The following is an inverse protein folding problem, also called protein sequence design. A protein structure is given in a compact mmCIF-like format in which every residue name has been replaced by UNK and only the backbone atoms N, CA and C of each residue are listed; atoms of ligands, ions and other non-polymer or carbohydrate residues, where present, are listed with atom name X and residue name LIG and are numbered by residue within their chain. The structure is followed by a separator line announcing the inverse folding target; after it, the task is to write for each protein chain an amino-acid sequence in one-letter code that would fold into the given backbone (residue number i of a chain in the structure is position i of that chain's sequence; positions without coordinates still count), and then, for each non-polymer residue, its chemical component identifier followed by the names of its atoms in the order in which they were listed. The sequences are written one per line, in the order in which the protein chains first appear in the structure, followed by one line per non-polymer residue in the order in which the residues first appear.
data_IF_310504864116
#
_entry.id   IF_310504864116
#
_cell.length_a   1.000
_cell.length_b   1.000
_cell.length_c   1.000
_cell.angle_alpha   90.00
_cell.angle_beta   90.00
_cell.angle_gamma   90.00
#
_symmetry.space_group_name_H-M   'P 1'
#
loop_
_entity.id
_entity.type
_entity.pdbx_description
1 polymer ?
#
# COMPACT_ATOMS: atom_id res chain seq x y z
N UNK A 1 -15.82 -6.91 -13.24
CA UNK A 1 -14.36 -6.38 -13.70
C UNK A 1 -14.69 -4.78 -14.32
N UNK A 2 -13.70 -4.35 -13.91
CA UNK A 2 -13.63 -2.58 -13.60
C UNK A 2 -12.69 -2.14 -14.43
N UNK A 3 -11.51 -2.98 -14.90
CA UNK A 3 -10.36 -2.44 -15.75
C UNK A 3 -9.95 -3.08 -16.40
N UNK A 4 -9.69 -3.19 -18.18
CA UNK A 4 -9.23 -4.06 -18.75
C UNK A 4 -7.88 -4.94 -18.56
N UNK A 5 -7.31 -4.61 -17.38
CA UNK A 5 -5.53 -5.27 -16.70
C UNK A 5 -6.03 -4.93 -15.06
N UNK A 6 -5.04 -4.10 -14.22
CA UNK A 6 -5.16 -3.83 -13.21
C UNK A 6 -5.59 -2.89 -13.09
N UNK A 7 -6.56 -2.60 -11.59
CA UNK A 7 -7.39 -1.49 -11.25
C UNK A 7 -6.65 -0.39 -11.14
N UNK A 8 -6.98 0.91 -10.99
CA UNK A 8 -6.37 2.07 -11.03
C UNK A 8 -5.50 2.33 -9.76
N UNK A 9 -4.45 2.77 -9.14
CA UNK A 9 -4.33 3.00 -7.81
C UNK A 9 -5.07 3.95 -7.12
N UNK A 10 -5.42 3.56 -6.35
CA UNK A 10 -6.19 4.35 -5.28
C UNK A 10 -6.47 6.18 -5.15
N UNK A 11 -4.59 6.78 -5.11
CA UNK A 11 -4.61 7.99 -5.60
C UNK A 11 -5.23 8.36 -6.37
N UNK A 12 -5.48 7.45 -7.77
CA UNK A 12 -5.62 8.07 -9.23
C UNK A 12 -7.29 6.94 -9.68
N UNK A 13 -8.13 6.80 -8.53
CA UNK A 13 -9.14 6.04 -8.91
C UNK A 13 -9.81 7.01 -9.47
N UNK A 14 -11.05 6.72 -10.42
CA UNK A 14 -12.21 7.35 -10.55
C UNK A 14 -13.35 6.69 -9.93
N UNK A 15 -13.95 7.72 -8.69
CA UNK A 15 -15.20 7.55 -7.48
C UNK A 15 -16.13 7.06 -8.42
N UNK A 16 -16.62 7.49 -9.33
CA UNK A 16 -17.70 7.18 -11.20
C UNK A 16 -17.92 6.17 -11.17
N UNK A 17 -16.56 5.37 -11.60
CA UNK A 17 -16.68 4.06 -12.54
C UNK A 17 -16.05 3.11 -11.71
N UNK A 18 -15.14 3.31 -10.69
CA UNK A 18 -14.52 2.48 -10.22
C UNK A 18 -14.34 2.06 -8.39
N UNK A 19 -14.66 0.68 -7.85
CA UNK A 19 -14.92 1.10 -6.13
C UNK A 19 -14.11 0.38 -5.92
N UNK A 20 -13.95 1.49 -4.69
CA UNK A 20 -12.54 1.22 -3.96
C UNK A 20 -12.60 -0.21 -3.31
N UNK A 21 -11.24 -0.86 -2.76
CA UNK A 21 -11.22 -2.20 -2.31
C UNK A 21 -12.30 -2.75 -1.23
N UNK A 22 -12.18 -1.45 -0.24
CA UNK A 22 -13.32 -1.68 0.72
C UNK A 22 -14.71 -1.77 0.57
N UNK A 23 -14.94 -0.92 -0.89
CA UNK A 23 -16.68 -1.22 -1.79
C UNK A 23 -16.70 -2.51 -2.12
N UNK A 24 -15.59 -2.96 -3.20
CA UNK A 24 -15.92 -4.07 -3.43
C UNK A 24 -16.04 -5.28 -2.04
N UNK A 25 -15.29 -4.99 -1.38
CA UNK A 25 -15.22 -6.21 -0.33
C UNK A 25 -16.53 -5.94 0.81
N UNK A 26 -17.24 -4.72 1.27
CA UNK A 26 -18.38 -5.07 1.40
C UNK A 26 -19.64 -5.45 0.57
N UNK A 27 -19.64 -5.72 -0.82
CA UNK A 27 -20.61 -5.96 -1.28
C UNK A 27 -20.39 -7.65 -1.53
N UNK A 28 -18.95 -7.99 -1.83
CA UNK A 28 -18.89 -9.18 -1.30
C UNK A 28 -19.40 -10.33 -0.43
N UNK A 29 -18.95 -9.66 0.47
CA UNK A 29 -19.52 -10.15 1.83
C UNK A 29 -20.73 -10.17 1.77
N UNK A 30 -21.93 -9.03 1.42
CA UNK A 30 -23.37 -8.82 1.54
C UNK A 30 -23.92 -9.80 0.85
N UNK A 31 -22.98 -10.28 -0.31
CA UNK A 31 -23.26 -11.24 -1.34
C UNK A 31 -23.19 -12.89 -0.64
N UNK A 32 -22.37 -13.16 -0.28
CA UNK A 32 -21.47 -14.26 0.47
C UNK A 32 -22.25 -14.58 2.01
N UNK A 33 -22.41 -13.69 2.38
CA UNK A 33 -23.21 -13.98 3.65
C UNK A 33 -24.80 -14.23 3.93
N UNK A 34 -25.14 -14.41 2.69
CA UNK A 34 -26.72 -14.70 2.31
C UNK A 34 -26.68 -16.50 2.48
N UNK A 35 -25.66 -16.93 2.09
CA UNK A 35 -25.46 -18.48 2.75
C UNK A 35 -25.25 -19.25 4.01
N UNK A 36 -26.04 -19.39 4.40
CA UNK A 36 -25.87 -20.66 6.00
C UNK A 36 -24.91 -21.46 6.40
N UNK A 37 -23.93 -22.13 5.22
CA UNK A 37 -23.02 -22.99 5.32
C UNK A 37 -21.73 -22.01 5.82
N UNK A 38 -22.02 -20.26 5.39
CA UNK A 38 -20.57 -19.89 5.70
C UNK A 38 -19.88 -19.34 4.16
N UNK A 39 -18.71 -18.46 4.27
CA UNK A 39 -17.98 -18.32 3.25
C UNK A 39 -16.78 -18.67 3.33
N UNK A 40 -16.46 -18.58 1.66
CA UNK A 40 -14.64 -18.41 2.28
C UNK A 40 -14.31 -17.06 1.36
N UNK A 41 -13.98 -15.91 1.49
CA UNK A 41 -13.62 -14.86 1.23
C UNK A 41 -12.25 -14.38 0.70
N UNK A 42 -11.65 -14.02 -0.66
CA UNK A 42 -9.97 -13.68 -0.65
C UNK A 42 -9.88 -11.81 -0.56
N UNK A 43 -9.68 -11.51 -0.15
CA UNK A 43 -9.65 -9.81 -0.67
C UNK A 43 -7.77 -9.64 -0.24
N UNK A 44 -7.51 -8.83 -2.07
CA UNK A 44 -5.99 -8.69 -2.04
C UNK A 44 -5.92 -7.37 -2.24
N UNK A 45 -4.49 -6.43 -1.41
CA UNK A 45 -4.63 -5.06 -1.59
C UNK A 45 -2.90 -5.29 -2.63
N UNK A 46 -3.70 -6.29 -4.00
CA UNK A 46 -2.38 -6.88 -4.93
C UNK A 46 -1.42 -5.40 -5.48
N UNK A 47 -1.77 -3.80 -5.45
CA UNK A 47 -0.76 -3.01 -6.17
C UNK A 47 -0.07 -2.17 -5.07
N UNK A 48 -0.16 -2.66 -3.79
CA UNK A 48 1.12 -2.67 -2.79
C UNK A 48 2.23 -2.65 -3.54
N UNK A 49 2.27 -3.84 -3.63
CA UNK A 49 3.51 -4.68 -4.86
C UNK A 49 3.94 -3.75 -5.52
N UNK A 50 3.32 -3.54 -6.53
CA UNK A 50 3.30 -2.57 -7.67
C UNK A 50 4.04 -1.52 -7.50
N UNK A 51 3.23 -0.47 -6.50
CA UNK A 51 4.29 0.63 -5.90
C UNK A 51 5.50 0.23 -5.43
N UNK A 52 5.51 -0.47 -4.68
CA UNK A 52 7.29 -0.62 -4.37
C UNK A 52 8.04 -1.57 -5.55
N UNK A 53 7.47 -1.57 -6.61
CA UNK A 53 8.04 -2.26 -7.61
C UNK A 53 8.45 -0.66 -8.67
N UNK A 54 7.47 0.01 -8.58
CA UNK A 54 7.70 1.52 -9.34
C UNK A 54 8.75 2.20 -8.54
N UNK A 55 9.33 1.58 -7.09
CA UNK A 55 10.37 3.05 -6.52
C UNK A 55 9.00 3.66 -5.50
N UNK A 56 8.51 3.98 -6.02
CA UNK A 56 7.25 4.88 -5.08
C UNK A 56 6.47 4.54 -4.37
N UNK A 57 6.79 4.60 -2.85
CA UNK A 57 6.36 4.60 -1.64
C UNK A 57 4.85 5.28 -1.28
N UNK A 58 5.02 6.51 -1.85
CA UNK A 58 3.46 7.41 -1.76
C UNK A 58 2.74 6.14 -2.66
N UNK A 59 2.83 5.72 -3.29
CA UNK A 59 1.58 4.42 -4.28
C UNK A 59 1.04 3.56 -3.48
N UNK A 60 2.24 2.50 -3.03
CA UNK A 60 2.51 1.33 -1.83
C UNK A 60 1.97 1.65 -0.88
N UNK A 61 1.64 2.69 0.07
CA UNK A 61 1.54 2.94 1.46
C UNK A 61 -0.02 3.17 1.04
N UNK A 62 -0.10 3.99 0.19
CA UNK A 62 -1.72 4.69 -0.17
C UNK A 62 -2.50 3.15 -0.32
N UNK A 63 -2.23 2.49 -1.13
CA UNK A 63 -3.33 0.90 -1.20
C UNK A 63 -3.00 0.26 0.00
N UNK A 64 -1.80 0.19 0.61
CA UNK A 64 -1.81 -0.34 2.33
C UNK A 64 -2.90 0.29 2.84
N UNK A 65 -3.26 1.66 2.60
CA UNK A 65 -4.36 2.16 3.70
C UNK A 65 -5.42 1.77 3.20
N UNK A 66 -5.80 1.58 1.72
CA UNK A 66 -6.51 1.26 1.33
C UNK A 66 -7.48 -0.73 1.40
N UNK A 67 -6.24 -1.25 1.59
CA UNK A 67 -6.65 -2.71 2.34
C UNK A 67 -6.66 -2.60 3.61
N UNK A 68 -6.12 -1.79 4.51
CA UNK A 68 -6.47 -1.56 6.12
C UNK A 68 -7.73 -1.34 6.31
N UNK A 69 -8.08 -0.45 5.33
CA UNK A 69 -9.76 0.08 5.33
C UNK A 69 -10.86 -1.18 4.80
N UNK A 70 -10.33 -2.02 3.84
CA UNK A 70 -10.90 -3.35 3.35
C UNK A 70 -10.96 -4.20 4.71
N UNK A 71 -9.82 -4.19 5.25
CA UNK A 71 -9.47 -5.50 6.78
C UNK A 71 -11.04 -4.82 7.97
N UNK A 72 -10.71 -3.33 7.95
CA UNK A 72 -11.79 -2.56 8.73
C UNK A 72 -13.45 -3.01 8.66
N UNK A 73 -13.78 -2.97 7.22
CA UNK A 73 -14.77 -2.94 6.77
C UNK A 73 -15.54 -4.39 7.15
N UNK A 74 -14.53 -4.93 6.59
CA UNK A 74 -14.87 -6.92 6.86
C UNK A 74 -15.36 -7.16 8.49
N UNK A 75 -14.18 -6.39 9.17
CA UNK A 75 -14.93 -6.65 10.71
C UNK A 75 -15.92 -5.94 10.72
N UNK A 76 -16.02 -4.82 10.38
CA UNK A 76 -17.67 -4.36 10.62
C UNK A 76 -18.68 -5.27 10.31
N UNK A 77 -18.50 -6.10 9.07
CA UNK A 77 -19.56 -6.73 8.16
C UNK A 77 -19.45 -8.50 8.75
N UNK A 78 -18.64 -8.64 10.21
CA UNK A 78 -18.83 -10.16 10.02
C UNK A 78 -18.36 -10.09 11.90
N UNK A 79 -18.60 -11.35 12.13
CA UNK A 79 -18.40 -11.68 13.81
C UNK A 79 -17.02 -12.38 14.07
N UNK A 80 -16.33 -11.68 15.26
CA UNK A 80 -15.05 -12.45 15.68
C UNK A 80 -15.56 -14.08 16.03
N UNK A 81 -16.63 -14.03 16.39
CA UNK A 81 -17.04 -15.35 16.65
C UNK A 81 -17.56 -16.94 16.21
N UNK A 82 -17.90 -16.06 14.50
CA UNK A 82 -18.27 -17.23 13.83
C UNK A 82 -17.03 -16.67 12.45
N UNK A 83 -16.18 -15.68 12.73
CA UNK A 83 -15.49 -15.50 11.44
C UNK A 83 -14.07 -15.35 11.84
N UNK A 84 -13.30 -16.57 11.28
CA UNK A 84 -11.45 -16.96 10.94
C UNK A 84 -11.13 -15.48 10.06
N UNK A 85 -10.17 -13.84 10.67
CA UNK A 85 -9.98 -13.14 9.85
C UNK A 85 -8.45 -13.75 10.17
N UNK A 86 -8.08 -13.51 9.05
CA UNK A 86 -5.76 -13.43 8.33
C UNK A 86 -5.43 -12.89 7.60
N UNK A 87 -4.96 -11.87 8.35
CA UNK A 87 -4.22 -10.62 7.25
C UNK A 87 -2.62 -11.31 7.16
N UNK A 88 -2.25 -11.34 6.17
CA UNK A 88 -0.62 -11.83 6.05
C UNK A 88 -0.07 -10.84 4.30
N UNK A 89 1.38 -10.94 4.48
CA UNK A 89 1.63 -10.92 3.32
C UNK A 89 2.29 -11.82 2.74
N UNK A 90 2.26 -11.97 1.37
CA UNK A 90 2.69 -13.28 0.71
C UNK A 90 4.35 -13.20 0.73
N UNK A 91 5.05 -12.04 0.30
CA UNK A 91 6.35 -11.23 0.87
C UNK A 91 6.43 -10.11 1.11
N UNK A 92 7.84 -9.62 0.94
CA UNK A 92 8.29 -8.19 1.54
C UNK A 92 8.71 -7.42 0.29
N UNK A 93 9.51 -6.60 0.68
CA UNK A 93 10.13 -5.51 -0.34
C UNK A 93 11.77 -5.24 0.15
N UNK A 94 12.55 -4.79 -0.11
CA UNK A 94 13.73 -4.04 -0.32
C UNK A 94 13.77 -2.86 0.25
N UNK A 95 12.31 -2.76 0.35
CA UNK A 95 11.93 -0.99 1.20
C UNK A 95 12.07 -0.90 2.66
N UNK A 96 12.88 0.25 2.95
CA UNK A 96 13.10 0.84 4.46
C UNK A 96 13.04 1.55 4.71
N UNK A 97 12.89 2.56 5.64
CA UNK A 97 12.51 3.77 6.78
C UNK A 97 13.40 3.90 7.75
N UNK A 98 13.92 4.99 8.02
CA UNK A 98 14.88 5.43 8.57
C UNK A 98 15.49 6.59 8.72
N UNK A 99 16.67 7.03 9.38
CA UNK A 99 17.05 8.51 9.36
C UNK A 99 16.70 9.48 10.63
N UNK A 100 16.40 8.27 11.65
CA UNK A 100 15.89 9.12 13.01
C UNK A 100 15.04 10.63 12.78
N UNK A 101 14.26 10.19 11.74
CA UNK A 101 12.73 11.33 11.90
C UNK A 101 12.14 12.08 12.75
N UNK A 102 11.60 13.08 13.65
CA UNK A 102 11.22 12.77 14.06
C UNK A 102 9.94 12.63 14.72
N UNK A 103 9.17 12.42 15.40
CA UNK A 103 7.75 12.38 15.59
C UNK A 103 6.99 12.89 14.94
N UNK A 104 5.87 12.75 14.48
CA UNK A 104 5.02 13.71 13.53
C UNK A 104 5.35 14.14 12.27
N UNK A 105 6.91 14.07 11.73
CA UNK A 105 7.38 13.96 10.25
C UNK A 105 6.39 13.44 9.38
N UNK A 106 6.16 13.57 8.15
CA UNK A 106 5.33 13.15 7.25
C UNK A 106 6.68 11.50 6.75
N UNK A 107 6.09 10.91 6.67
CA UNK A 107 7.19 9.14 6.34
C UNK A 107 7.64 9.66 4.91
N UNK A 108 7.25 10.14 4.08
CA UNK A 108 7.77 10.96 2.58
C UNK A 108 8.49 12.09 2.93
N UNK A 109 9.17 12.35 3.96
CA UNK A 109 10.13 13.63 4.00
C UNK A 109 11.15 13.22 4.40
N UNK A 110 12.19 14.05 4.30
CA UNK A 110 13.57 13.99 4.21
C UNK A 110 14.40 13.80 6.11
N UNK A 111 15.15 13.09 5.76
CA UNK A 111 15.90 12.72 7.63
C UNK A 111 16.43 14.08 7.71
N UNK A 112 16.70 14.61 9.04
CA UNK A 112 16.61 15.96 9.77
C UNK A 112 18.72 15.80 9.35
N UNK A 113 18.97 15.00 9.38
CA UNK A 113 20.84 15.22 8.93
C UNK A 113 21.09 14.99 7.38
N UNK A 114 22.19 15.44 7.33
CA UNK A 114 22.72 15.34 5.27
C UNK A 114 23.45 14.28 5.72
N UNK A 115 24.10 13.07 4.56
CA UNK A 115 24.31 12.17 4.82
C UNK A 115 25.33 12.75 4.02
N UNK A 116 26.76 11.46 4.15
CA UNK A 116 28.40 12.08 3.95
C UNK A 116 28.56 12.85 3.06
N UNK A 117 27.70 12.99 1.67
CA UNK A 117 27.79 13.58 0.19
C UNK A 117 27.64 15.27 1.01
N UNK A 118 27.27 15.66 1.85
CA UNK A 118 26.80 16.77 2.14
C UNK A 118 25.18 16.94 1.79
N UNK A 119 24.48 16.17 1.04
CA UNK A 119 22.97 16.56 0.25
C UNK A 119 22.02 15.90 1.34
N UNK A 120 20.96 15.97 1.23
CA UNK A 120 19.87 15.97 1.85
C UNK A 120 19.43 14.37 1.51
N UNK A 121 18.24 13.19 2.51
CA UNK A 121 18.37 12.16 2.03
C UNK A 121 16.67 12.20 2.54
N UNK A 122 16.03 11.14 1.98
CA UNK A 122 14.61 10.82 2.14
C UNK A 122 15.06 9.87 3.41
N UNK A 123 13.92 9.38 4.43
CA UNK A 123 13.48 8.69 5.42
C UNK A 123 13.42 7.31 4.69
N UNK A 124 12.61 7.64 3.69
CA UNK A 124 12.18 6.12 2.73
C UNK A 124 13.26 6.10 1.85
N UNK A 125 14.01 4.96 1.81
CA UNK A 125 14.37 4.51 0.94
C UNK A 125 14.36 2.43 -0.02
N UNK A 126 14.62 2.55 -0.83
CA UNK A 126 14.87 1.08 -1.45
C UNK A 126 16.79 0.82 -2.04
N UNK A 127 16.69 -0.64 -1.56
CA UNK A 127 18.02 -0.72 -1.66
C UNK A 127 18.36 -1.31 -3.14
N UNK A 128 17.09 -1.68 -4.21
CA UNK A 128 17.13 -1.26 -5.55
C UNK A 128 16.26 -0.81 -6.42
N UNK A 129 15.49 -0.63 -7.52
CA UNK A 129 14.57 -0.57 -7.98
C UNK A 129 14.84 0.92 -9.19
N UNK A 130 14.33 1.45 -9.83
CA UNK A 130 14.35 2.40 -10.39
C UNK A 130 14.24 3.77 -10.26
N UNK A 131 14.20 4.14 -8.86
CA UNK A 131 14.45 5.24 -8.08
C UNK A 131 16.04 5.48 -8.43
N UNK A 132 17.33 4.70 -8.57
CA UNK A 132 18.44 5.13 -8.34
C UNK A 132 18.32 6.09 -9.81
N UNK A 133 19.06 7.34 -9.40
CA UNK A 133 19.50 7.86 -10.45
C UNK A 133 21.30 8.44 -10.45
N UNK A 134 21.86 8.06 -12.07
CA UNK A 134 23.01 8.64 -12.11
C UNK A 134 23.19 9.84 -12.71
N UNK A 135 23.87 10.62 -11.97
CA UNK A 135 23.67 12.19 -12.53
C UNK A 135 25.71 12.01 -13.02
N UNK A 136 25.63 13.15 -14.03
CA UNK A 136 27.35 13.27 -14.69
C UNK A 136 28.13 13.48 -13.66
N UNK A 137 27.87 14.15 -12.35
CA UNK A 137 28.78 13.90 -11.71
C UNK A 137 29.11 12.84 -10.99
N UNK A 138 29.81 12.26 -10.26
CA UNK A 138 30.02 10.75 -9.25
C UNK A 138 29.39 11.46 -8.05
N UNK A 139 27.80 10.83 -8.00
CA UNK A 139 27.05 11.44 -6.68
C UNK A 139 25.92 11.26 -7.17
N UNK A 140 24.71 11.26 -5.88
CA UNK A 140 23.06 11.42 -6.56
C UNK A 140 22.71 12.51 -6.43
N UNK A 141 21.61 12.75 -7.46
CA UNK A 141 21.31 13.90 -7.82
C UNK A 141 20.58 14.85 -5.82
N UNK A 142 20.41 16.32 -6.07
CA UNK A 142 20.02 16.80 -5.04
C UNK A 142 19.07 16.82 -4.49
#
# INVERSE_FOLDING_TARGET
LFEPSDMKYELYRDNSTDPSLAEMTEVAIKLLSANPKGFYLFVEGGRIDHGHHDGIAKRALTEAIEFDKAIERAGELTKEDDTLSVVTADHSHVFSFGGYTLRGSSIFGLAPEKALDGKSFTSIVYGNGPGYQITKEEGRPD
#
